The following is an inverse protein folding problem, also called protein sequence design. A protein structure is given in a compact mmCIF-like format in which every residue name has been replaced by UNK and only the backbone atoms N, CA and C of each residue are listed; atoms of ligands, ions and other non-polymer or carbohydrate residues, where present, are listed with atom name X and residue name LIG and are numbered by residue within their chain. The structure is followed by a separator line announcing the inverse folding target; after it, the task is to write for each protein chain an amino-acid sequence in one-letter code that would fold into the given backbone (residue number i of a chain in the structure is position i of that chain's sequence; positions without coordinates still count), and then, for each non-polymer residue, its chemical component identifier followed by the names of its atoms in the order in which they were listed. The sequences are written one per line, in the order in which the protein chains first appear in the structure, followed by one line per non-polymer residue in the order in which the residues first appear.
data_IF_290165401497
#
_entry.id   IF_290165401497
#
_cell.length_a   1.000
_cell.length_b   1.000
_cell.length_c   1.000
_cell.angle_alpha   90.00
_cell.angle_beta   90.00
_cell.angle_gamma   90.00
#
_symmetry.space_group_name_H-M   'P 1'
#
loop_
_entity.id
_entity.type
_entity.pdbx_description
1 polymer ?
#
# COMPACT_ATOMS: atom_id res chain seq x y z
N UNK A 1 19.98 -8.01 3.91
CA UNK A 1 19.35 -7.43 4.80
C UNK A 1 17.99 -7.65 4.47
N UNK A 2 17.60 -8.94 5.19
CA UNK A 2 15.90 -9.25 4.64
C UNK A 2 14.69 -8.18 5.53
N UNK A 3 14.41 -6.98 4.99
CA UNK A 3 12.96 -6.50 5.40
C UNK A 3 11.70 -7.00 5.52
N UNK A 4 11.37 -7.27 6.90
CA UNK A 4 10.47 -7.95 7.46
C UNK A 4 9.02 -7.01 7.33
N UNK A 5 8.82 -7.46 6.08
CA UNK A 5 6.82 -7.02 6.01
C UNK A 5 6.31 -7.45 6.75
N UNK A 6 6.31 -7.06 7.63
CA UNK A 6 5.12 -7.57 9.36
C UNK A 6 3.31 -7.62 8.33
N UNK A 7 3.27 -7.82 7.94
CA UNK A 7 1.73 -8.95 7.35
C UNK A 7 1.48 -9.15 8.63
N UNK A 8 1.40 -8.74 9.36
CA UNK A 8 1.19 -9.13 11.06
C UNK A 8 0.76 -8.03 12.11
N UNK A 9 -0.45 -8.15 12.92
CA UNK A 9 -1.14 -7.66 13.56
C UNK A 9 -0.09 -6.72 14.39
N UNK A 10 -0.24 -5.26 14.80
CA UNK A 10 0.05 -4.28 15.48
C UNK A 10 -0.19 -4.77 16.97
N UNK A 11 0.86 -4.91 17.85
CA UNK A 11 0.49 -5.50 19.59
C UNK A 11 -0.72 -4.46 19.91
N UNK A 12 -0.87 -2.90 19.51
CA UNK A 12 -2.51 -2.82 20.05
C UNK A 12 -3.96 -3.38 19.49
N UNK A 13 -3.88 -4.48 18.84
CA UNK A 13 -5.11 -4.48 18.36
C UNK A 13 -6.19 -3.93 17.04
N UNK A 14 -5.48 -3.04 16.75
CA UNK A 14 -5.88 -2.58 15.30
C UNK A 14 -5.73 -3.05 14.43
N UNK A 15 -6.47 -3.86 13.48
CA UNK A 15 -6.30 -4.41 12.46
C UNK A 15 -6.13 -3.46 11.47
N UNK A 16 -4.59 -3.55 10.88
CA UNK A 16 -3.70 -3.43 10.24
C UNK A 16 -4.01 -3.83 8.45
N UNK A 17 -4.99 -3.10 7.55
CA UNK A 17 -5.52 -4.41 6.59
C UNK A 17 -6.27 -5.38 7.03
N UNK A 18 -7.35 -4.98 8.12
CA UNK A 18 -9.37 -5.03 7.68
C UNK A 18 -9.98 -4.18 7.89
N UNK A 19 -9.23 -2.87 7.10
CA UNK A 19 -10.37 -2.09 6.42
C UNK A 19 -10.85 -2.62 4.95
N UNK A 20 -12.22 -3.12 5.26
CA UNK A 20 -13.30 -4.28 4.52
C UNK A 20 -12.49 -3.97 3.02
N UNK A 21 -12.03 -4.74 2.29
CA UNK A 21 -12.14 -4.86 0.61
C UNK A 21 -13.72 -5.00 0.19
N UNK A 22 -14.26 -4.50 1.14
CA UNK A 22 -15.72 -3.88 0.98
C UNK A 22 -16.31 -2.86 0.99
N UNK A 23 -16.15 -2.03 -0.22
CA UNK A 23 -16.82 -0.89 -0.65
C UNK A 23 -16.44 0.73 -0.04
N UNK A 24 -15.00 0.92 0.26
CA UNK A 24 -14.60 2.02 0.17
C UNK A 24 -13.25 2.51 -0.55
N UNK A 25 -13.84 3.79 -1.19
CA UNK A 25 -12.84 4.23 -2.19
C UNK A 25 -10.89 4.00 -1.78
N UNK A 26 -10.27 4.07 -2.65
CA UNK A 26 -8.75 3.87 -2.04
C UNK A 26 -8.07 5.47 -1.78
N UNK A 27 -9.48 6.31 -1.78
CA UNK A 27 -8.69 7.46 -1.55
C UNK A 27 -8.78 8.27 -0.48
N UNK A 28 -9.66 7.29 0.12
CA UNK A 28 -10.56 8.04 2.05
C UNK A 28 -9.38 7.78 2.75
N UNK A 29 -9.56 9.42 3.47
CA UNK A 29 -8.80 9.40 4.71
C UNK A 29 -7.65 7.94 5.42
N UNK A 30 -8.95 7.61 5.81
CA UNK A 30 -8.40 6.02 6.65
C UNK A 30 -7.23 5.31 5.61
N UNK A 31 -7.85 4.82 4.19
CA UNK A 31 -6.52 4.11 3.40
C UNK A 31 -5.10 4.75 3.31
N UNK A 32 -5.46 6.53 3.01
CA UNK A 32 -4.14 7.42 2.97
C UNK A 32 -3.53 7.48 3.99
N UNK A 33 -3.93 7.49 5.03
CA UNK A 33 -3.13 7.52 6.46
C UNK A 33 -2.59 6.17 6.27
N UNK A 34 -2.59 5.23 5.97
CA UNK A 34 -2.10 3.53 5.57
C UNK A 34 -1.01 3.97 4.54
N UNK A 35 -1.43 4.58 3.26
CA UNK A 35 -0.75 4.79 2.50
C UNK A 35 0.73 5.57 2.95
N UNK A 36 0.58 6.83 3.69
CA UNK A 36 1.11 7.77 4.41
C UNK A 36 2.46 7.04 5.45
N UNK A 37 1.79 6.06 5.79
CA UNK A 37 2.52 5.29 6.41
C UNK A 37 3.64 4.22 6.02
N UNK A 38 3.48 3.98 4.82
CA UNK A 38 3.90 2.94 3.75
C UNK A 38 5.15 3.85 3.05
N UNK A 39 4.71 5.30 2.69
CA UNK A 39 5.49 6.29 2.19
C UNK A 39 6.81 6.60 2.98
N UNK A 40 6.03 6.88 3.98
CA UNK A 40 7.19 7.30 5.18
C UNK A 40 8.40 6.29 5.33
N UNK A 41 7.87 4.79 5.66
CA UNK A 41 8.82 3.81 5.99
C UNK A 41 9.85 3.53 4.38
N UNK A 42 9.62 4.04 3.43
CA UNK A 42 9.98 4.22 2.34
C UNK A 42 11.10 5.38 2.42
N UNK A 43 10.35 6.85 3.03
CA UNK A 43 10.83 8.05 2.73
C UNK A 43 12.72 7.82 3.85
N UNK A 44 12.60 7.20 5.11
CA UNK A 44 13.69 6.58 6.02
C UNK A 44 14.82 6.25 5.39
N UNK A 45 14.72 5.33 4.10
CA UNK A 45 15.87 5.18 3.27
C UNK A 45 16.18 6.20 2.28
N UNK A 46 15.05 6.16 1.66
CA UNK A 46 15.41 7.04 0.39
C UNK A 46 13.63 7.37 0.14
N UNK A 47 13.84 8.81 0.48
CA UNK A 47 11.96 9.59 -0.10
C UNK A 47 12.09 9.36 -1.68
N UNK A 48 11.24 8.63 -2.03
CA UNK A 48 10.41 8.62 -3.42
C UNK A 48 9.48 9.44 -4.13
N UNK A 49 10.41 10.27 -5.12
CA UNK A 49 9.55 11.09 -5.86
C UNK A 49 7.99 10.28 -6.11
N UNK A 50 6.90 11.79 -6.59
CA UNK A 50 5.23 11.07 -6.60
C UNK A 50 5.97 9.81 -7.89
N UNK A 51 6.56 10.19 -9.20
CA UNK A 51 6.37 8.98 -10.31
C UNK A 51 6.89 7.56 -9.61
N UNK A 52 8.43 8.06 -8.99
CA UNK A 52 8.76 6.57 -8.26
C UNK A 52 7.93 6.01 -7.57
N UNK A 53 7.17 6.68 -6.56
CA UNK A 53 5.94 6.00 -6.03
C UNK A 53 4.83 5.40 -6.38
N UNK A 54 4.41 6.33 -7.46
CA UNK A 54 3.55 4.91 -8.97
C UNK A 54 4.05 4.41 -9.29
N UNK A 55 5.29 4.05 -9.66
CA UNK A 55 6.11 3.08 -10.29
C UNK A 55 5.88 1.89 -9.50
N UNK A 56 6.42 2.05 -8.26
CA UNK A 56 6.07 1.15 -6.74
C UNK A 56 4.33 0.77 -7.04
N UNK A 57 3.45 1.46 -7.14
CA UNK A 57 2.42 1.09 -7.36
C UNK A 57 1.73 0.24 -8.47
N UNK A 58 2.18 0.41 -10.00
CA UNK A 58 2.29 0.15 -10.91
C UNK A 58 3.16 -1.86 -10.73
N UNK A 59 4.00 -1.63 -9.75
CA UNK A 59 4.57 -3.24 -9.59
C UNK A 59 3.35 -3.97 -8.74
N UNK A 60 2.62 -3.65 -7.82
CA UNK A 60 1.75 -4.34 -7.24
C UNK A 60 1.04 -5.30 -8.25
N UNK A 61 0.36 -5.17 -9.27
CA UNK A 61 -0.26 -5.63 -10.51
C UNK A 61 1.10 -5.86 -11.56
N UNK A 62 2.10 -5.58 -11.85
CA UNK A 62 2.57 -6.16 -12.79
C UNK A 62 3.96 -6.95 -12.32
N UNK A 63 4.12 -6.87 -11.11
CA UNK A 63 5.26 -8.07 -10.54
C UNK A 63 4.68 -8.86 -10.52
N UNK A 64 4.50 -10.28 -10.84
CA UNK A 64 3.78 -11.33 -10.86
C UNK A 64 3.83 -12.14 -9.19
N UNK A 65 4.88 -12.05 -8.58
CA UNK A 65 5.17 -12.38 -7.15
C UNK A 65 4.54 -11.28 -5.94
N UNK A 66 4.58 -10.04 -6.72
CA UNK A 66 3.65 -9.25 -5.73
C UNK A 66 2.64 -8.95 -5.52
N UNK A 67 2.02 -9.40 -7.01
CA UNK A 67 0.34 -9.46 -7.30
C UNK A 67 0.11 -10.48 -6.37
N UNK A 68 0.90 -12.00 -6.91
CA UNK A 68 0.37 -13.00 -5.61
C UNK A 68 0.29 -12.91 -4.28
N UNK A 69 1.10 -12.00 -3.91
CA UNK A 69 0.96 -11.90 -2.42
C UNK A 69 -0.10 -10.84 -1.91
N UNK A 70 0.00 -9.96 -2.79
CA UNK A 70 -1.64 -9.19 -2.21
C UNK A 70 -2.90 -10.11 -2.61
N UNK A 71 -3.02 -10.25 -3.78
CA UNK A 71 -4.11 -11.13 -3.97
C UNK A 71 -4.39 -12.71 -3.04
N UNK A 72 -3.33 -13.16 -2.65
CA UNK A 72 -3.36 -14.40 -1.54
C UNK A 72 -4.15 -13.63 0.09
N UNK A 73 -4.43 -12.66 0.02
CA UNK A 73 -4.93 -11.64 1.39
C UNK A 73 -6.29 -11.58 1.03
N UNK A 74 -6.38 -10.55 -0.13
CA UNK A 74 -7.76 -10.63 -0.73
C UNK A 74 -7.89 -10.62 -2.11
N UNK A 75 -8.88 -11.09 -2.59
CA UNK A 75 -9.24 -10.94 -4.37
C UNK A 75 -8.99 -9.49 -4.44
N UNK A 76 -8.41 -9.15 -5.11
CA UNK A 76 -8.68 -7.75 -6.30
C UNK A 76 -7.50 -6.75 -5.16
N UNK A 77 -7.07 -7.10 -4.13
CA UNK A 77 -6.25 -6.10 -3.19
C UNK A 77 -5.14 -5.57 -3.95
N UNK A 78 -4.36 -6.50 -4.72
CA UNK A 78 -3.49 -5.62 -5.40
C UNK A 78 -3.44 -4.38 -6.30
N UNK A 79 -4.85 -4.54 -7.30
CA UNK A 79 -5.38 -3.39 -7.69
C UNK A 79 -6.11 -2.26 -6.83
N UNK A 80 -6.42 -2.55 -5.97
CA UNK A 80 -6.94 -1.77 -4.87
C UNK A 80 -5.90 -0.64 -4.51
N UNK A 81 -4.80 -1.88 -3.60
CA UNK A 81 -3.13 -1.07 -3.28
C UNK A 81 -2.52 -0.22 -4.67
N UNK A 82 -2.67 -0.81 -5.27
CA UNK A 82 -2.23 0.50 -7.13
C UNK A 82 -3.08 2.22 -6.73
N UNK A 83 -4.23 1.61 -6.80
CA UNK A 83 -5.21 3.09 -6.63
C UNK A 83 -4.83 3.97 -5.71
N UNK A 84 -4.78 3.39 -4.49
CA UNK A 84 -4.59 4.04 -3.45
C UNK A 84 -3.31 4.55 -3.37
N UNK A 85 -1.87 3.94 -3.62
CA UNK A 85 -0.71 4.89 -4.14
C UNK A 85 -0.98 5.91 -5.09
N UNK A 86 -1.61 5.39 -5.87
CA UNK A 86 -1.84 6.65 -7.30
C UNK A 86 -2.45 7.77 -6.77
N UNK A 87 -3.72 7.57 -5.71
CA UNK A 87 -4.19 8.89 -5.21
C UNK A 87 -3.59 9.30 -4.23
N UNK A 88 -2.53 8.97 -3.35
CA UNK A 88 -1.31 9.53 -2.98
C UNK A 88 -0.62 10.07 -3.40
N UNK A 89 0.05 9.48 -4.50
CA UNK A 89 1.21 10.05 -5.33
C UNK A 89 0.29 11.41 -6.15
N UNK A 90 -1.00 11.67 -6.41
CA UNK A 90 -1.46 12.75 -6.59
C UNK A 90 -1.21 13.85 -5.92
N UNK A 91 -1.44 13.64 -4.25
CA UNK A 91 -1.09 14.53 -3.15
C UNK A 91 0.38 15.05 -3.15
N UNK A 92 1.56 14.61 -3.33
CA UNK A 92 2.89 14.29 -3.53
C UNK A 92 3.51 15.37 -4.51
N UNK A 93 2.84 16.09 -5.04
CA UNK A 93 2.88 17.22 -6.04
C UNK A 93 3.56 18.71 -5.76
#
# INVERSE_FOLDING_TARGET
MRGRWRYGARPDGEAGVAVAAAAASADVEPVQAEVDTQYRGLSEMRTPSAEEYRAIGRACVNNEVWRTAYESIAPGLAEYQRQAIEAYANRLR
#
